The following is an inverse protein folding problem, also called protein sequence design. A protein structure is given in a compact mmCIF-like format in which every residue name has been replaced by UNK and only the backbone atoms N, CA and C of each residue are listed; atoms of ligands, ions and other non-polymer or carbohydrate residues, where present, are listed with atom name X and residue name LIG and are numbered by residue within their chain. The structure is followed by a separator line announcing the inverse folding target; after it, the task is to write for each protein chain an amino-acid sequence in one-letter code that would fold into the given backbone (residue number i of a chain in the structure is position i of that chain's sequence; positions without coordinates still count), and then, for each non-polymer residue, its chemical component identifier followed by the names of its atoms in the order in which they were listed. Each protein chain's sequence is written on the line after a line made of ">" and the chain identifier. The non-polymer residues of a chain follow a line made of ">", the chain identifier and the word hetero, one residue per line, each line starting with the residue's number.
data_IF_730457479366
#
_entry.id   IF_730457479366
#
_cell.length_a   1.000
_cell.length_b   1.000
_cell.length_c   1.000
_cell.angle_alpha   90.00
_cell.angle_beta   90.00
_cell.angle_gamma   90.00
#
_symmetry.space_group_name_H-M   'P 1'
#
loop_
_entity.id
_entity.type
_entity.pdbx_description
1 polymer ?
#
# COMPACT_ATOMS: atom_id res chain seq x y z
N UNK A 1 -16.45 -9.55 30.12
CA UNK A 1 -15.81 -8.58 28.92
C UNK A 1 -14.38 -9.15 28.16
N UNK A 2 -14.38 -9.45 27.01
CA UNK A 2 -12.94 -9.57 26.31
C UNK A 2 -12.43 -8.72 26.42
N UNK A 3 -11.56 -8.41 26.92
CA UNK A 3 -10.17 -7.42 26.52
C UNK A 3 -9.94 -7.26 25.47
N UNK A 4 -10.86 -6.06 24.25
CA UNK A 4 -10.60 -6.01 22.89
C UNK A 4 -8.37 -5.49 23.08
N UNK A 5 -8.17 -5.81 22.53
CA UNK A 5 -6.67 -5.67 22.27
C UNK A 5 -6.35 -4.77 20.99
N UNK A 6 -5.81 -3.26 21.65
CA UNK A 6 -5.31 -2.37 21.14
C UNK A 6 -4.41 -2.37 20.10
N UNK A 7 -4.88 -2.86 18.87
CA UNK A 7 -4.26 -3.63 17.58
C UNK A 7 -3.87 -2.08 17.20
N UNK A 8 -2.13 -1.94 17.25
CA UNK A 8 -1.63 -0.63 17.21
C UNK A 8 -0.85 -0.60 15.46
N UNK A 9 -0.20 0.37 14.63
CA UNK A 9 0.39 0.47 13.32
C UNK A 9 1.50 -0.24 14.04
N UNK A 10 2.59 -0.78 12.99
CA UNK A 10 3.78 -1.14 13.21
C UNK A 10 4.45 0.05 13.95
N UNK A 11 5.36 -0.13 14.89
CA UNK A 11 6.42 1.14 15.61
C UNK A 11 7.28 2.45 14.53
N UNK A 12 7.82 1.43 13.51
CA UNK A 12 8.15 1.88 12.37
C UNK A 12 7.52 2.66 11.79
N UNK A 13 6.19 2.61 11.49
CA UNK A 13 5.22 3.15 11.11
C UNK A 13 4.45 4.88 11.72
N UNK A 14 4.80 4.27 13.01
CA UNK A 14 3.99 5.73 13.67
C UNK A 14 5.32 6.07 14.20
N UNK A 15 6.65 6.18 14.20
CA UNK A 15 7.77 7.11 13.75
C UNK A 15 8.16 7.41 12.76
N UNK A 16 7.50 7.12 11.87
CA UNK A 16 7.28 7.77 10.30
C UNK A 16 6.59 8.90 10.35
N UNK A 17 5.24 8.41 10.66
CA UNK A 17 4.28 9.51 10.84
C UNK A 17 4.66 10.53 11.80
N UNK A 18 5.16 10.58 12.88
CA UNK A 18 5.12 11.35 13.85
C UNK A 18 6.80 12.53 13.24
N UNK A 19 7.49 11.69 12.52
CA UNK A 19 8.25 12.80 12.00
C UNK A 19 8.11 13.42 10.62
N UNK A 20 6.54 13.44 10.41
CA UNK A 20 5.99 13.66 9.36
C UNK A 20 6.55 13.14 7.98
N UNK A 21 7.14 12.12 7.96
CA UNK A 21 7.36 11.39 7.00
C UNK A 21 6.19 10.46 6.23
N UNK A 22 6.59 10.45 4.65
CA UNK A 22 6.15 9.68 3.93
C UNK A 22 5.91 8.21 4.59
N UNK A 23 4.55 7.63 4.85
CA UNK A 23 3.65 6.44 5.69
C UNK A 23 3.09 5.24 4.73
N UNK A 24 3.46 4.75 3.92
CA UNK A 24 2.40 3.98 3.04
C UNK A 24 1.38 3.62 3.84
N UNK A 25 0.15 3.31 2.90
CA UNK A 25 -1.16 2.82 3.66
C UNK A 25 -1.67 1.95 4.06
N UNK A 26 -0.62 0.59 3.38
CA UNK A 26 -0.66 -0.81 3.94
C UNK A 26 -0.47 -0.97 5.74
N UNK A 27 0.22 -0.34 5.74
CA UNK A 27 0.55 -0.22 7.97
C UNK A 27 -0.62 -0.32 8.51
N UNK A 28 -1.56 0.25 7.99
CA UNK A 28 -3.09 0.97 8.99
C UNK A 28 -4.31 0.45 8.20
N UNK A 29 -3.59 -0.80 7.08
CA UNK A 29 -4.52 -1.70 6.98
C UNK A 29 -5.25 -2.69 7.96
N UNK A 30 -5.79 -3.56 8.19
CA UNK A 30 -6.10 -4.82 9.01
C UNK A 30 -4.90 -5.60 8.73
N UNK A 31 -4.33 -5.68 7.48
CA UNK A 31 -3.82 -6.61 7.31
C UNK A 31 -2.24 -6.24 7.86
N UNK A 32 -1.70 -4.98 7.78
CA UNK A 32 -0.50 -4.31 8.48
C UNK A 32 -0.83 -4.24 10.03
N UNK A 33 -1.34 -4.10 10.15
CA UNK A 33 -2.31 -3.85 11.85
C UNK A 33 -1.80 -4.98 12.77
N UNK A 34 -2.49 -6.32 11.73
CA UNK A 34 -2.11 -7.84 12.20
C UNK A 34 -0.80 -8.16 12.20
N UNK A 35 0.14 -8.11 10.86
CA UNK A 35 1.21 -8.25 10.56
C UNK A 35 2.36 -7.34 11.63
N UNK A 36 1.44 -6.04 12.30
CA UNK A 36 2.60 -5.24 13.58
C UNK A 36 2.40 -6.17 14.83
N UNK A 37 1.03 -6.59 14.84
CA UNK A 37 0.82 -7.14 16.40
C UNK A 37 1.56 -8.61 16.14
N UNK A 38 1.55 -9.67 15.16
CA UNK A 38 2.65 -10.57 15.02
C UNK A 38 3.92 -10.98 15.25
N UNK A 39 4.35 -9.35 14.63
CA UNK A 39 5.82 -8.98 14.77
C UNK A 39 6.39 -8.61 15.90
N UNK A 40 5.66 -7.56 16.98
CA UNK A 40 5.54 -7.16 18.03
C UNK A 40 5.69 -8.34 19.06
N UNK A 41 4.57 -9.57 18.59
CA UNK A 41 4.83 -10.65 19.52
C UNK A 41 5.90 -11.60 19.79
N UNK A 42 6.04 -12.02 18.42
CA UNK A 42 7.84 -12.79 17.40
C UNK A 42 8.59 -11.97 18.17
N UNK A 43 8.75 -10.53 18.52
CA UNK A 43 10.11 -9.85 19.43
C UNK A 43 10.12 -10.03 20.40
N UNK A 44 8.85 -9.79 21.42
CA UNK A 44 8.16 -10.24 22.89
C UNK A 44 8.63 -11.36 23.28
N UNK A 45 8.67 -12.68 22.38
CA UNK A 45 8.87 -13.94 22.70
C UNK A 45 10.11 -14.43 22.09
N UNK A 46 10.94 -13.33 21.83
CA UNK A 46 12.38 -13.78 20.89
C UNK A 46 13.46 -15.05 21.52
N UNK A 47 13.05 -15.39 22.78
CA UNK A 47 13.79 -16.48 23.38
C UNK A 47 13.27 -18.02 22.60
N UNK A 48 12.60 -17.37 21.75
CA UNK A 48 12.06 -19.30 21.11
C UNK A 48 13.02 -19.54 20.07
N UNK A 49 13.75 -21.13 19.96
CA UNK A 49 14.57 -21.23 18.72
C UNK A 49 13.81 -22.02 17.40
N UNK A 50 13.51 -21.73 16.12
CA UNK A 50 12.88 -22.91 15.89
C UNK A 50 14.19 -23.20 14.80
N UNK A 51 13.69 -24.76 14.52
CA UNK A 51 14.84 -25.44 13.97
C UNK A 51 14.56 -24.97 11.86
N UNK A 52 15.38 -24.60 11.57
CA UNK A 52 15.82 -24.66 10.10
C UNK A 52 16.88 -25.55 9.53
N UNK A 53 16.25 -25.91 7.96
CA UNK A 53 17.67 -26.06 7.32
C UNK A 53 18.68 -25.43 6.96
N UNK A 54 19.78 -25.47 7.16
CA UNK A 54 21.24 -24.38 6.35
C UNK A 54 20.54 -24.95 4.84
N UNK A 55 21.44 -24.09 3.70
CA UNK A 55 22.16 -24.67 2.65
C UNK A 55 22.63 -25.77 2.27
N UNK A 56 23.33 -26.32 2.95
CA UNK A 56 23.98 -27.33 3.00
C UNK A 56 23.15 -28.53 3.73
N UNK A 57 22.06 -28.45 4.13
CA UNK A 57 21.25 -29.57 4.50
C UNK A 57 21.85 -29.63 6.27
N UNK A 58 22.04 -29.24 6.80
CA UNK A 58 22.17 -29.26 7.55
C UNK A 58 21.25 -28.59 8.90
N UNK A 59 20.43 -29.22 9.89
CA UNK A 59 19.41 -28.59 10.57
C UNK A 59 20.14 -27.54 12.03
N UNK A 60 19.54 -26.33 11.98
CA UNK A 60 20.23 -25.03 12.68
C UNK A 60 19.40 -24.36 13.42
N UNK A 61 19.06 -24.40 14.76
CA UNK A 61 18.47 -23.42 15.53
C UNK A 61 18.56 -21.80 15.05
N UNK A 62 17.62 -21.08 14.51
CA UNK A 62 17.57 -19.89 14.29
C UNK A 62 16.19 -19.21 14.82
N UNK A 63 16.56 -17.88 15.55
CA UNK A 63 15.70 -17.38 16.30
C UNK A 63 13.85 -17.08 15.41
N UNK A 64 12.81 -17.64 15.77
CA UNK A 64 11.57 -17.66 14.91
C UNK A 64 11.47 -16.50 14.42
N UNK A 65 11.97 -15.38 14.62
CA UNK A 65 11.66 -13.90 13.87
C UNK A 65 12.44 -14.12 12.32
N UNK A 66 13.41 -14.63 12.61
CA UNK A 66 14.47 -14.62 11.29
C UNK A 66 13.66 -15.41 10.19
N UNK A 67 13.09 -16.75 10.56
CA UNK A 67 11.89 -17.46 9.46
C UNK A 67 10.50 -16.95 8.98
N UNK A 68 10.15 -15.99 9.89
CA UNK A 68 8.99 -15.16 9.48
C UNK A 68 9.04 -14.97 8.42
N UNK A 69 8.02 -15.06 7.02
CA UNK A 69 7.86 -14.91 5.82
C UNK A 69 7.60 -13.28 5.56
N UNK A 70 8.48 -12.34 5.10
CA UNK A 70 7.65 -10.57 5.29
C UNK A 70 6.87 -10.71 4.28
N UNK A 71 5.62 -10.20 5.19
CA UNK A 71 4.48 -9.86 4.07
C UNK A 71 5.15 -8.97 3.37
N UNK A 72 4.88 -9.02 1.77
CA UNK A 72 4.98 -8.06 1.12
C UNK A 72 3.92 -6.76 1.10
N UNK A 73 4.99 -5.62 1.44
CA UNK A 73 3.81 -4.28 1.52
C UNK A 73 3.71 -3.90 0.31
N UNK A 74 2.25 -3.51 0.71
CA UNK A 74 1.74 -3.25 -0.79
C UNK A 74 1.53 -1.70 -0.76
N UNK A 75 1.70 -0.77 -2.25
CA UNK A 75 2.02 0.55 -2.39
C UNK A 75 0.68 0.93 -2.69
N UNK A 76 0.34 2.28 -2.29
CA UNK A 76 -0.89 3.21 -1.96
C UNK A 76 -1.31 3.02 -3.23
N UNK A 77 -1.07 2.67 -4.21
CA UNK A 77 -1.68 2.95 -5.78
C UNK A 77 -2.30 1.50 -6.10
N UNK A 78 -1.54 0.63 -5.23
CA UNK A 78 -1.76 -0.60 -5.72
C UNK A 78 -3.06 -1.60 -4.59
N UNK A 79 -3.49 -0.69 -3.17
CA UNK A 79 -4.23 -1.42 -2.39
C UNK A 79 -5.84 -2.18 -2.81
N UNK A 80 -6.22 -2.60 -2.94
CA UNK A 80 -7.87 -3.15 -3.18
C UNK A 80 -8.30 -1.35 -2.18
N UNK A 81 -9.67 -1.47 -2.67
CA UNK A 81 -9.94 -0.46 -2.11
C UNK A 81 -10.48 -0.43 -1.02
N UNK A 82 -11.12 -1.45 -0.89
CA UNK A 82 -11.60 -1.83 1.11
C UNK A 82 -10.60 -1.98 1.77
N UNK A 83 -9.13 -2.16 1.33
CA UNK A 83 -8.01 -1.83 2.50
C UNK A 83 -7.65 -0.50 2.32
N UNK A 84 -7.77 0.38 1.17
CA UNK A 84 -7.55 1.56 1.31
C UNK A 84 -8.77 2.80 2.05
N UNK A 85 -9.99 2.34 2.12
CA UNK A 85 -11.18 2.63 2.73
C UNK A 85 -10.39 2.40 4.69
N UNK A 86 -10.27 1.40 4.89
CA UNK A 86 -9.74 1.15 6.24
C UNK A 86 -8.87 1.77 6.71
N UNK A 87 -7.65 1.80 5.82
CA UNK A 87 -6.11 2.08 6.26
C UNK A 87 -6.69 3.82 6.47
N UNK A 88 -7.48 4.37 5.77
CA UNK A 88 -7.42 5.86 5.74
C UNK A 88 -8.02 6.25 6.59
N UNK A 89 -8.94 5.42 7.63
CA UNK A 89 -9.52 5.71 8.76
C UNK A 89 -8.69 5.72 9.81
N UNK A 90 -7.62 4.58 10.36
CA UNK A 90 -7.13 4.08 11.07
C UNK A 90 -5.84 5.03 11.22
N UNK A 91 -5.09 5.54 9.57
CA UNK A 91 -4.28 6.46 9.67
C UNK A 91 -4.61 8.18 9.96
N UNK A 92 -5.62 8.55 9.97
CA UNK A 92 -6.63 9.57 10.30
C UNK A 92 -6.21 9.37 12.35
N UNK A 93 -6.75 8.36 13.03
CA UNK A 93 -6.70 8.02 14.22
C UNK A 93 -5.20 8.56 14.43
N UNK A 94 -3.95 7.54 13.94
CA UNK A 94 -2.46 7.60 13.88
C UNK A 94 -2.05 8.99 14.52
N UNK A 95 -2.75 9.85 12.99
CA UNK A 95 -2.38 10.95 13.00
C UNK A 95 -2.97 12.15 14.08
N UNK A 96 -4.04 12.36 14.68
CA UNK A 96 -4.13 12.74 15.75
C UNK A 96 -3.49 12.20 17.38
N UNK A 97 -3.01 11.12 16.86
CA UNK A 97 -2.62 10.24 18.39
C UNK A 97 -1.16 10.82 18.48
N UNK A 98 -0.45 11.08 17.18
CA UNK A 98 0.99 11.59 17.13
C UNK A 98 1.12 13.18 16.74
N UNK A 99 -0.54 13.65 17.32
CA UNK A 99 -0.45 15.01 17.65
C UNK A 99 -0.11 16.21 16.03
N UNK A 100 -0.60 15.57 15.12
CA UNK A 100 -0.42 15.78 13.45
C UNK A 100 -1.47 17.46 14.05
N UNK A 101 -0.88 19.13 12.97
CA UNK A 101 -1.89 19.83 13.19
C UNK A 101 -2.86 19.97 12.68
N UNK A 102 -4.29 20.37 13.31
CA UNK A 102 -5.67 20.20 12.96
C UNK A 102 -5.72 20.31 11.38
N UNK A 103 -5.13 21.74 10.85
CA UNK A 103 -5.26 21.82 9.63
C UNK A 103 -4.67 20.50 8.55
N UNK A 104 -3.56 19.82 8.81
CA UNK A 104 -2.87 18.78 8.10
C UNK A 104 -4.09 17.96 8.25
N UNK A 105 -4.44 17.44 9.37
CA UNK A 105 -5.27 16.30 9.66
C UNK A 105 -6.62 16.75 9.03
N UNK A 106 -7.24 17.93 9.05
CA UNK A 106 -8.71 17.90 8.42
C UNK A 106 -8.12 17.76 6.48
N UNK A 107 -7.50 18.68 5.86
CA UNK A 107 -6.32 18.57 4.76
C UNK A 107 -6.40 16.91 4.34
N UNK A 108 -6.07 16.10 4.96
CA UNK A 108 -5.61 14.75 4.54
C UNK A 108 -7.33 13.66 4.20
N UNK A 109 -8.28 14.21 5.23
CA UNK A 109 -9.53 13.67 5.57
C UNK A 109 -10.06 14.24 4.71
N UNK A 110 -10.53 15.62 4.25
CA UNK A 110 -10.93 16.20 3.17
C UNK A 110 -10.48 15.70 1.81
N UNK A 111 -9.21 15.31 1.51
CA UNK A 111 -8.81 14.59 0.29
C UNK A 111 -9.30 13.01 -0.27
N UNK A 112 -9.13 12.39 1.21
CA UNK A 112 -9.49 10.53 1.21
C UNK A 112 -11.12 10.77 1.32
N UNK A 113 -11.92 11.27 1.56
CA UNK A 113 -13.32 11.31 1.29
C UNK A 113 -13.76 11.88 -0.17
N UNK A 114 -13.32 12.96 -0.57
CA UNK A 114 -13.44 13.74 -1.58
C UNK A 114 -13.12 12.07 -2.77
N UNK A 115 -12.22 11.35 -2.45
CA UNK A 115 -12.06 10.26 -3.39
C UNK A 115 -13.42 8.93 -3.21
N UNK A 116 -13.65 9.14 -1.84
CA UNK A 116 -14.29 8.54 -1.86
C UNK A 116 -15.68 8.44 -2.43
N UNK A 117 -16.14 9.55 -2.15
CA UNK A 117 -17.72 10.52 -2.98
C UNK A 117 -17.56 10.67 -4.50
N UNK A 118 -15.81 10.27 -5.22
CA UNK A 118 -15.83 10.79 -6.15
C UNK A 118 -16.99 9.67 -7.21
N UNK A 119 -17.70 10.25 -8.30
CA UNK A 119 -18.38 9.37 -8.94
C UNK A 119 -17.74 7.89 -9.65
N UNK A 120 -16.27 7.97 -10.27
CA UNK A 120 -15.89 7.11 -10.56
C UNK A 120 -15.78 6.00 -9.72
N UNK A 121 -15.89 6.20 -8.43
CA UNK A 121 -15.98 4.98 -7.38
C UNK A 121 -16.99 4.32 -7.38
N UNK A 122 -18.26 4.84 -7.87
CA UNK A 122 -19.42 4.20 -7.86
C UNK A 122 -19.72 3.62 -9.89
N UNK A 123 -18.88 4.36 -10.70
CA UNK A 123 -18.22 3.82 -11.97
C UNK A 123 -18.21 2.16 -12.64
N UNK A 124 -19.16 1.78 -13.58
CA UNK A 124 -19.10 0.47 -14.26
C UNK A 124 -17.70 0.03 -14.78
N UNK A 125 -16.76 0.81 -14.69
CA UNK A 125 -15.25 1.34 -15.54
C UNK A 125 -14.05 0.24 -14.31
N UNK A 126 -13.69 -0.64 -14.25
CA UNK A 126 -12.79 -1.43 -13.51
C UNK A 126 -11.67 -0.44 -13.38
N UNK A 127 -11.40 0.45 -14.37
CA UNK A 127 -10.31 0.92 -14.72
C UNK A 127 -10.46 2.73 -13.58
N UNK A 128 -12.09 2.86 -13.60
CA UNK A 128 -12.36 4.66 -12.64
C UNK A 128 -11.64 4.10 -11.32
N UNK A 129 -11.97 3.73 -10.15
CA UNK A 129 -11.71 3.29 -9.04
C UNK A 129 -9.85 2.95 -9.12
N UNK A 130 -9.51 2.25 -10.10
CA UNK A 130 -8.13 2.47 -9.86
C UNK A 130 -7.33 3.73 -10.01
N UNK A 131 -7.89 4.48 -10.74
CA UNK A 131 -7.15 5.49 -11.28
C UNK A 131 -7.51 6.65 -10.30
N UNK A 132 -8.83 6.36 -9.59
CA UNK A 132 -8.34 7.12 -8.21
C UNK A 132 -7.35 6.42 -7.18
N UNK A 133 -7.21 5.68 -6.88
CA UNK A 133 -5.71 5.10 -5.55
C UNK A 133 -4.90 5.06 -6.51
N UNK A 134 -4.50 5.19 -7.99
CA UNK A 134 -3.44 5.95 -8.35
C UNK A 134 -2.97 7.02 -8.39
N UNK A 135 -4.16 7.94 -8.53
CA UNK A 135 -3.81 9.26 -8.11
C UNK A 135 -3.52 10.16 -6.62
N UNK A 136 -4.27 8.99 -5.86
CA UNK A 136 -3.72 9.08 -4.31
C UNK A 136 -2.63 8.31 -3.54
N UNK A 137 -2.62 7.72 -4.19
CA UNK A 137 -0.87 7.00 -3.68
C UNK A 137 0.75 8.34 -4.62
N UNK A 138 0.31 8.55 -5.83
CA UNK A 138 1.63 9.69 -6.32
C UNK A 138 1.16 11.42 -5.33
N UNK A 139 -0.56 12.04 -4.73
CA UNK A 139 -0.41 12.78 -4.42
C UNK A 139 -0.10 12.78 -2.76
N UNK A 140 -0.06 11.79 -2.37
CA UNK A 140 -0.23 11.05 -0.83
C UNK A 140 1.54 11.47 -0.97
N UNK A 141 2.16 10.73 -1.77
CA UNK A 141 3.79 10.61 -1.36
C UNK A 141 4.24 12.27 -1.79
N UNK A 142 3.77 12.49 -2.71
CA UNK A 142 4.54 13.80 -3.09
C UNK A 142 3.99 15.08 -2.73
N UNK A 143 3.05 15.11 -1.38
CA UNK A 143 2.14 15.78 -0.90
C UNK A 143 3.63 15.72 0.61
N UNK A 144 4.08 14.76 1.21
CA UNK A 144 5.11 14.67 1.98
C UNK A 144 6.45 14.84 1.85
N UNK A 145 6.75 14.59 0.29
CA UNK A 145 7.90 15.43 -0.38
C UNK A 145 8.12 16.80 -0.23
N UNK A 146 7.35 17.32 -0.34
CA UNK A 146 7.26 18.88 -0.78
C UNK A 146 6.80 19.87 0.54
N UNK A 147 5.91 19.16 1.61
CA UNK A 147 5.63 19.90 2.16
C UNK A 147 6.51 20.63 3.08
N UNK A 148 7.86 20.55 3.42
CA UNK A 148 8.70 21.14 4.25
C UNK A 148 9.44 21.76 2.61
N UNK A 149 8.84 22.14 2.01
CA UNK A 149 9.38 22.76 0.71
C UNK A 149 8.31 24.33 0.93
N UNK A 150 8.79 25.68 -0.33
CA UNK A 150 8.11 26.19 -1.11
C UNK A 150 7.33 26.13 -1.91
N UNK A 151 7.14 24.60 -2.57
CA UNK A 151 6.79 23.97 -3.15
C UNK A 151 5.18 23.26 -2.88
N UNK A 152 5.10 23.63 -1.32
CA UNK A 152 4.14 22.85 -0.72
C UNK A 152 2.80 23.29 -1.30
N UNK A 153 1.61 22.25 -1.13
CA UNK A 153 0.32 22.58 -2.08
C UNK A 153 -0.82 21.94 -0.59
N UNK A 154 -1.85 22.18 -1.11
CA UNK A 154 -3.14 21.58 -0.01
C UNK A 154 -3.75 20.25 -1.17
N UNK A 155 -3.84 19.28 -0.59
CA UNK A 155 -4.96 18.00 -1.25
C UNK A 155 -5.91 18.30 -1.34
N UNK A 156 -6.94 19.24 -0.55
CA UNK A 156 -8.09 19.26 -0.45
C UNK A 156 -8.72 19.05 -1.97
N UNK A 157 -8.06 19.77 -2.68
CA UNK A 157 -8.83 20.28 -4.28
C UNK A 157 -8.29 18.80 -5.13
N UNK A 158 -8.91 17.77 -5.84
CA UNK A 158 -8.99 16.95 -6.71
C UNK A 158 -8.36 17.79 -8.14
N UNK A 159 -7.18 17.62 -8.60
CA UNK A 159 -6.67 17.74 -10.12
C UNK A 159 -7.26 16.83 -10.99
N UNK A 160 -8.12 17.19 -11.58
CA UNK A 160 -9.21 16.05 -12.39
C UNK A 160 -8.08 15.93 -13.60
N UNK A 161 -7.52 16.50 -13.46
CA UNK A 161 -6.45 16.49 -14.66
C UNK A 161 -5.92 15.14 -14.91
N UNK A 162 -5.37 15.20 -13.95
CA UNK A 162 -3.99 13.74 -12.95
C UNK A 162 -4.98 12.60 -13.00
N UNK A 163 -6.42 13.02 -12.47
CA UNK A 163 -7.32 11.53 -12.55
C UNK A 163 -7.23 11.08 -13.78
N UNK A 164 -7.75 11.85 -14.38
CA UNK A 164 -8.27 11.56 -16.18
C UNK A 164 -6.83 11.03 -16.41
N UNK A 165 -5.69 11.00 -16.22
CA UNK A 165 -4.26 10.92 -16.88
C UNK A 165 -4.29 9.48 -16.26
N UNK A 166 -4.37 9.52 -15.45
CA UNK A 166 -4.06 8.35 -14.69
C UNK A 166 -4.75 6.78 -15.24
N UNK A 167 -5.94 7.25 -15.31
CA UNK A 167 -7.40 6.28 -16.09
C UNK A 167 -6.54 6.15 -17.53
N UNK A 168 -6.54 7.14 -18.35
CA UNK A 168 -6.10 6.80 -19.97
C UNK A 168 -4.45 6.04 -19.30
N UNK A 169 -3.66 6.20 -18.69
CA UNK A 169 -2.99 5.46 -18.82
C UNK A 169 -2.95 3.89 -18.40
N UNK A 170 -3.47 3.87 -17.33
CA UNK A 170 -4.21 2.21 -17.18
C UNK A 170 -4.98 1.21 -18.13
N UNK A 171 -5.81 2.22 -18.98
CA UNK A 171 -6.23 1.75 -20.07
C UNK A 171 -5.02 1.04 -20.47
N UNK A 172 -4.38 1.88 -21.39
CA UNK A 172 -3.23 1.77 -22.44
C UNK A 172 -2.23 0.85 -22.10
N UNK A 173 -1.81 0.65 -20.86
CA UNK A 173 -0.93 -0.60 -19.70
C UNK A 173 -1.86 -1.72 -20.50
N UNK A 174 -2.78 -1.57 -20.01
CA UNK A 174 -4.04 -2.94 -20.11
C UNK A 174 -3.65 -3.64 -21.37
N UNK A 175 -3.99 -2.25 -22.51
CA UNK A 175 -4.19 -2.98 -23.92
C UNK A 175 -2.21 -3.51 -24.72
N UNK A 176 -1.67 -2.89 -23.94
CA UNK A 176 -0.09 -2.74 -24.05
C UNK A 176 0.17 -4.74 -23.93
N UNK A 177 -0.60 -4.75 -22.47
CA UNK A 177 0.32 -6.29 -22.10
C UNK A 177 -0.94 -7.13 -22.74
N UNK A 178 -2.31 -7.08 -22.83
CA UNK A 178 -2.88 -7.86 -23.92
C UNK A 178 -1.76 -7.84 -25.30
N UNK A 179 -1.57 -7.32 -25.87
CA UNK A 179 -0.87 -6.96 -27.34
C UNK A 179 0.84 -8.24 -26.92
N UNK A 180 1.17 -7.97 -26.08
CA UNK A 180 2.08 -8.44 -25.89
C UNK A 180 1.82 -10.46 -25.62
N UNK A 181 0.68 -10.13 -24.62
CA UNK A 181 0.75 -11.87 -24.45
C UNK A 181 0.40 -12.53 -25.81
N UNK A 182 -0.63 -11.60 -26.55
CA UNK A 182 -0.84 -12.49 -27.92
C UNK A 182 0.34 -12.46 -28.94
N UNK A 183 1.14 -11.84 -28.90
CA UNK A 183 2.79 -12.03 -29.57
C UNK A 183 3.30 -13.24 -28.48
N UNK A 184 3.66 -13.48 -27.48
CA UNK A 184 4.31 -14.35 -26.78
C UNK A 184 3.38 -15.80 -26.90
N UNK A 185 1.89 -16.17 -27.52
CA UNK A 185 1.20 -17.08 -27.60
C UNK A 185 1.71 -17.25 -29.18
N UNK A 186 2.25 -16.32 -30.17
CA UNK A 186 2.15 -16.41 -31.49
C UNK A 186 3.66 -17.21 -31.76
N UNK A 187 4.62 -16.78 -31.13
CA UNK A 187 6.21 -17.21 -31.18
C UNK A 187 5.89 -18.77 -30.73
N UNK A 188 5.33 -19.02 -29.43
CA UNK A 188 5.21 -20.33 -28.70
C UNK A 188 4.67 -21.57 -29.85
N UNK A 189 3.49 -21.18 -30.36
CA UNK A 189 2.66 -21.92 -31.41
C UNK A 189 3.73 -22.10 -33.14
N UNK A 190 4.49 -21.20 -33.17
CA UNK A 190 5.34 -21.97 -34.36
C UNK A 190 6.12 -23.44 -34.41
N UNK A 191 5.58 -23.97 -34.98
CA UNK A 191 6.32 -25.73 -35.45
C UNK A 191 7.68 -25.28 -35.81
N UNK A 192 8.42 -25.89 -34.95
CA UNK A 192 9.51 -26.46 -35.62
C UNK A 192 9.91 -27.16 -36.82
N UNK A 193 10.14 -26.85 -37.63
CA UNK A 193 10.27 -27.41 -39.05
C UNK A 193 11.31 -28.40 -39.12
N UNK A 194 10.98 -29.93 -39.03
CA UNK A 194 12.03 -30.51 -39.15
C UNK A 194 12.80 -29.98 -40.68
N UNK A 195 14.21 -30.28 -40.27
CA UNK A 195 15.38 -29.92 -41.58
C UNK A 195 15.20 -31.66 -41.67
N UNK A 196 15.05 -32.10 -43.39
CA UNK A 196 15.52 -32.71 -43.63
C UNK A 196 16.93 -33.54 -43.78
#
# INVERSE_FOLDING_TARGET
>A
VPIEHIILPSQHALQKLKAGNFCKLWYFTNDGLTDAEQSGACALNGNYLTLSQTPDGMPSFIPAVITKDKTPVIQDENLPWEQFEQAVLHMIEAMQDQEWREDCIEMHLKFWMALENHPWQHSHSKYSPKALLHYQGQQHCRWHQLVATPKAFSLTELEQELIKQAHKHLIHQEKVNEIQKLNLVHVSTSPSSPHN
#
